data_IF_152635095676
#
_entry.id   IF_152635095676
#
_cell.length_a   1.000
_cell.length_b   1.000
_cell.length_c   1.000
_cell.angle_alpha   90.00
_cell.angle_beta   90.00
_cell.angle_gamma   90.00
#
_symmetry.space_group_name_H-M   'P 1'
#
loop_
_entity.id
_entity.type
_entity.pdbx_description
1 polymer ?
#
# COMPACT_ATOMS: atom_id res chain seq x y z
N UNK A 1 -16.08 4.86 -24.58
CA UNK A 1 -15.12 3.84 -23.85
C UNK A 1 -16.08 2.42 -23.35
N UNK A 2 -15.49 1.34 -24.11
CA UNK A 2 -16.11 -0.15 -24.26
C UNK A 2 -15.60 -0.48 -22.96
N UNK A 3 -16.35 -1.54 -22.49
CA UNK A 3 -16.15 -2.43 -21.21
C UNK A 3 -14.88 -3.27 -21.70
N UNK A 4 -14.73 -3.71 -23.09
CA UNK A 4 -13.66 -4.01 -23.74
C UNK A 4 -12.43 -3.31 -23.59
N UNK A 5 -12.23 -1.97 -23.47
CA UNK A 5 -11.18 -1.13 -23.46
C UNK A 5 -10.63 -1.40 -21.99
N UNK A 6 -11.87 -1.16 -21.11
CA UNK A 6 -10.80 -1.64 -19.29
C UNK A 6 -10.34 -3.04 -19.25
N UNK A 7 -10.94 -4.61 -19.97
CA UNK A 7 -10.72 -5.54 -20.12
C UNK A 7 -9.14 -5.69 -20.83
N UNK A 8 -8.82 -5.08 -22.13
CA UNK A 8 -7.88 -4.85 -22.41
C UNK A 8 -6.62 -4.19 -21.67
N UNK A 9 -7.02 -3.32 -20.92
CA UNK A 9 -5.51 -2.76 -19.52
C UNK A 9 -5.18 -3.54 -19.07
N UNK A 10 -6.07 -4.82 -18.23
CA UNK A 10 -5.69 -5.90 -17.10
C UNK A 10 -5.03 -6.47 -18.30
N UNK A 11 -3.78 -7.24 -17.83
CA UNK A 11 -3.04 -8.45 -18.49
C UNK A 11 -3.95 -9.63 -17.73
N UNK A 12 -4.49 -10.40 -18.56
CA UNK A 12 -6.08 -11.48 -18.02
C UNK A 12 -4.78 -12.37 -16.94
N UNK A 13 -3.54 -12.68 -17.17
CA UNK A 13 -2.97 -13.37 -16.26
C UNK A 13 -2.68 -13.07 -15.02
N UNK A 14 -2.23 -11.52 -14.86
CA UNK A 14 -2.69 -10.60 -13.51
C UNK A 14 -3.89 -10.71 -12.95
N UNK A 15 -4.95 -10.61 -13.63
CA UNK A 15 -6.38 -10.98 -12.88
C UNK A 15 -6.25 -12.20 -12.13
N UNK A 16 -5.82 -13.24 -13.10
CA UNK A 16 -6.11 -14.55 -12.59
C UNK A 16 -5.29 -14.80 -11.28
N UNK A 17 -3.76 -14.22 -11.38
CA UNK A 17 -3.34 -14.84 -10.22
C UNK A 17 -3.67 -13.98 -9.22
N UNK A 18 -4.30 -12.63 -9.10
CA UNK A 18 -4.80 -12.06 -7.92
C UNK A 18 -6.46 -13.02 -7.45
N UNK A 19 -6.91 -13.08 -8.24
CA UNK A 19 -8.14 -14.31 -8.18
C UNK A 19 -7.81 -15.52 -7.30
N UNK A 20 -6.42 -16.13 -8.02
CA UNK A 20 -6.34 -17.22 -7.44
C UNK A 20 -5.58 -17.14 -5.93
N UNK A 21 -4.78 -15.99 -5.70
CA UNK A 21 -3.90 -15.78 -4.50
C UNK A 21 -5.59 -15.85 -3.38
N UNK A 22 -6.66 -14.81 -3.83
CA UNK A 22 -7.61 -14.40 -2.76
C UNK A 22 -8.68 -15.90 -2.91
N UNK A 23 -8.36 -16.71 -3.40
CA UNK A 23 -9.18 -18.25 -3.66
C UNK A 23 -8.55 -18.51 -2.54
N UNK A 24 -7.37 -18.94 -2.44
CA UNK A 24 -6.50 -19.64 -1.60
C UNK A 24 -6.88 -19.07 0.03
N UNK A 25 -7.13 -17.96 -0.02
CA UNK A 25 -7.08 -17.18 1.44
C UNK A 25 -8.79 -16.63 1.78
N UNK A 26 -9.80 -17.06 1.50
CA UNK A 26 -10.87 -16.84 1.44
C UNK A 26 -11.44 -15.64 2.24
N UNK A 27 -10.73 -16.25 3.67
CA UNK A 27 -11.37 -15.27 4.46
C UNK A 27 -10.44 -14.18 4.60
N UNK A 28 -9.34 -13.91 3.73
CA UNK A 28 -9.05 -12.43 4.01
C UNK A 28 -9.61 -11.48 2.33
N UNK A 29 -10.35 -12.11 1.59
CA UNK A 29 -11.29 -11.59 0.88
C UNK A 29 -11.57 -9.90 1.41
N UNK A 30 -12.22 -9.99 2.00
CA UNK A 30 -12.91 -8.84 2.84
C UNK A 30 -12.63 -8.13 3.21
N UNK A 31 -11.44 -8.47 4.32
CA UNK A 31 -10.25 -7.63 4.86
C UNK A 31 -10.02 -6.26 3.68
N UNK A 32 -9.41 -7.32 2.88
CA UNK A 32 -8.70 -6.78 1.56
C UNK A 32 -9.29 -5.77 0.92
N UNK A 33 -10.72 -5.66 0.95
CA UNK A 33 -11.40 -4.51 -0.77
C UNK A 33 -12.01 -3.91 0.99
N UNK A 34 -12.47 -4.06 2.13
CA UNK A 34 -12.48 -2.92 3.18
C UNK A 34 -11.54 -2.25 3.30
N UNK A 35 -9.79 -2.90 3.10
CA UNK A 35 -8.81 -2.04 3.65
C UNK A 35 -8.66 -1.41 2.43
N UNK A 36 -8.30 -1.59 1.32
CA UNK A 36 -8.33 -0.98 0.11
C UNK A 36 -9.56 0.27 -0.34
N UNK A 37 -10.48 -0.07 0.30
CA UNK A 37 -11.57 0.95 0.12
C UNK A 37 -11.93 2.23 0.95
N UNK A 38 -11.28 1.95 2.20
CA UNK A 38 -10.83 3.05 3.59
C UNK A 38 -9.95 3.90 3.20
N UNK A 39 -8.62 3.21 2.43
CA UNK A 39 -7.55 3.90 2.17
C UNK A 39 -7.77 4.93 1.22
N UNK A 40 -8.45 4.22 -0.02
CA UNK A 40 -9.08 5.39 -1.04
C UNK A 40 -10.15 6.32 -0.66
N UNK A 41 -10.82 6.41 0.31
CA UNK A 41 -11.93 6.97 1.19
C UNK A 41 -11.11 8.58 1.63
N UNK A 42 -9.96 7.83 2.38
CA UNK A 42 -9.21 8.55 3.29
C UNK A 42 -8.65 9.43 2.53
N UNK A 43 -7.84 8.80 1.30
CA UNK A 43 -6.67 9.66 0.23
C UNK A 43 -7.27 10.74 -0.02
N UNK A 44 -8.62 10.17 -0.78
CA UNK A 44 -9.70 11.01 -1.77
C UNK A 44 -9.76 12.16 -1.54
N UNK A 45 -10.28 12.08 0.34
CA UNK A 45 -10.20 13.51 0.93
C UNK A 45 -9.64 14.05 1.74
N UNK A 46 -8.40 13.73 1.65
CA UNK A 46 -7.17 14.36 1.70
C UNK A 46 -6.36 15.18 1.30
N UNK A 47 -5.67 14.46 0.13
CA UNK A 47 -5.51 14.87 -0.90
C UNK A 47 -5.60 14.78 -2.78
N UNK A 48 -6.82 14.89 -2.90
CA UNK A 48 -7.87 14.55 -4.08
C UNK A 48 -7.09 13.58 -5.06
N UNK A 49 -6.76 14.04 -6.27
CA UNK A 49 -6.06 13.15 -7.35
C UNK A 49 -4.66 13.17 -6.88
N UNK A 50 -4.08 14.29 -6.16
CA UNK A 50 -2.79 14.23 -5.53
C UNK A 50 -1.85 12.75 -5.40
N UNK A 51 -2.93 12.05 -4.90
CA UNK A 51 -2.44 10.83 -3.87
C UNK A 51 -2.45 9.72 -5.50
N UNK A 52 -2.24 10.29 -6.96
CA UNK A 52 -2.64 9.21 -8.12
C UNK A 52 -1.09 9.61 -8.57
N UNK A 53 -0.47 10.09 -8.00
CA UNK A 53 1.00 10.87 -8.37
C UNK A 53 2.35 10.38 -7.69
N UNK A 54 3.29 10.88 -7.90
CA UNK A 54 4.84 9.90 -7.24
C UNK A 54 4.97 11.23 -6.30
N UNK A 55 4.26 12.06 -5.48
CA UNK A 55 4.57 12.65 -4.15
C UNK A 55 4.09 11.73 -3.23
N UNK A 56 4.40 13.42 -2.02
CA UNK A 56 4.33 12.86 -0.34
C UNK A 56 2.96 12.60 -0.28
N UNK A 57 1.27 12.47 -1.17
CA UNK A 57 0.34 12.23 -1.08
C UNK A 57 -0.09 10.35 -1.51
N UNK A 58 1.27 10.08 -2.28
CA UNK A 58 0.96 8.73 -3.16
C UNK A 58 1.77 7.49 -1.86
N UNK A 59 2.95 8.34 -1.35
CA UNK A 59 4.02 7.48 0.11
C UNK A 59 3.16 7.49 1.27
N UNK A 60 2.12 8.10 1.17
CA UNK A 60 0.78 8.13 2.59
C UNK A 60 -0.07 7.12 1.60
N UNK A 61 -0.63 6.91 0.77
CA UNK A 61 -1.57 6.18 -0.01
C UNK A 61 -0.98 4.72 0.33
N UNK A 62 0.27 4.12 -0.01
CA UNK A 62 0.85 3.14 0.05
C UNK A 62 1.45 2.32 1.12
N UNK A 63 1.21 3.51 2.22
CA UNK A 63 2.00 3.20 3.52
C UNK A 63 0.61 2.64 4.40
N UNK A 64 -0.46 3.96 3.97
CA UNK A 64 -1.78 3.67 4.62
C UNK A 64 -2.57 2.05 4.35
N UNK A 65 -2.32 1.96 2.83
CA UNK A 65 -3.02 1.37 2.25
C UNK A 65 -2.12 -0.47 3.10
N UNK A 66 -0.76 -0.57 3.34
CA UNK A 66 -0.14 -2.01 3.78
C UNK A 66 -0.74 -1.51 5.73
N UNK A 67 -0.86 -0.55 6.28
CA UNK A 67 -1.55 -0.68 7.74
C UNK A 67 -2.54 -0.88 7.57
N UNK A 68 -3.76 -0.66 7.28
CA UNK A 68 -4.84 -1.23 7.36
C UNK A 68 -5.17 -2.50 6.58
N UNK A 69 -4.41 -2.85 5.67
CA UNK A 69 -4.34 -4.75 5.47
C UNK A 69 -3.74 -5.70 6.46
N UNK A 70 -2.79 -4.88 7.11
CA UNK A 70 -2.14 -5.77 8.15
C UNK A 70 -3.24 -5.90 9.52
N UNK A 71 -3.86 -4.37 9.50
CA UNK A 71 -5.25 -4.18 10.87
C UNK A 71 -5.97 -5.35 10.22
N UNK A 72 -6.73 -5.08 9.22
CA UNK A 72 -8.16 -5.86 8.89
C UNK A 72 -7.81 -7.25 8.96
N UNK A 73 -6.83 -7.89 8.41
CA UNK A 73 -6.26 -9.67 7.78
C UNK A 73 -6.06 -9.92 9.73
N UNK A 74 -5.14 -9.16 10.40
CA UNK A 74 -4.94 -9.04 11.83
C UNK A 74 -6.20 -9.29 12.35
N UNK A 75 -7.36 -9.03 12.20
CA UNK A 75 -8.58 -8.95 13.03
C UNK A 75 -9.20 -10.49 12.49
N UNK A 76 -9.16 -10.76 11.73
CA UNK A 76 -9.25 -12.48 11.03
C UNK A 76 -8.80 -13.22 11.70
N UNK A 77 -7.05 -13.28 11.49
CA UNK A 77 -5.59 -13.92 11.79
C UNK A 77 -5.55 -14.19 13.03
N UNK A 78 -5.31 -13.37 13.87
CA UNK A 78 -5.47 -13.07 15.41
C UNK A 78 -3.59 -13.06 15.07
N UNK A 79 -2.72 -12.81 13.61
CA UNK A 79 -1.89 -13.72 14.20
C UNK A 79 -0.89 -12.55 13.05
N UNK A 80 0.56 -11.54 13.91
CA UNK A 80 0.54 -10.57 13.32
C UNK A 80 1.77 -11.03 12.09
N UNK A 81 2.51 -11.91 12.01
CA UNK A 81 3.26 -12.59 10.90
C UNK A 81 2.51 -12.56 9.85
N UNK A 82 0.80 -13.22 9.76
CA UNK A 82 0.45 -13.87 8.86
C UNK A 82 -0.15 -12.10 8.26
N UNK A 83 -0.65 -11.71 8.70
CA UNK A 83 -1.19 -10.15 8.58
C UNK A 83 -0.23 -9.24 7.50
N UNK A 84 1.12 -8.99 7.65
CA UNK A 84 2.00 -8.69 7.64
C UNK A 84 2.70 -9.43 6.07
N UNK A 85 2.56 -10.84 5.82
CA UNK A 85 2.99 -11.31 4.91
C UNK A 85 1.66 -11.67 3.80
N UNK A 86 0.43 -11.20 4.50
CA UNK A 86 -0.29 -10.90 3.44
C UNK A 86 -0.67 -9.58 2.87
N UNK A 87 -0.47 -8.60 3.28
CA UNK A 87 -0.04 -7.20 3.02
C UNK A 87 0.72 -6.87 1.88
N UNK A 88 1.94 -7.68 2.51
CA UNK A 88 3.54 -7.53 1.46
C UNK A 88 2.82 -8.33 0.22
N UNK A 89 2.16 -9.78 0.10
CA UNK A 89 1.93 -10.38 -1.35
C UNK A 89 0.87 -10.37 -1.88
N UNK A 90 0.08 -9.34 -1.41
CA UNK A 90 -1.19 -8.81 -2.35
C UNK A 90 -0.43 -7.74 -3.19
N UNK A 91 0.43 -5.97 -1.58
CA UNK A 91 1.05 -5.20 -2.59
C UNK A 91 2.21 -5.26 -3.70
N UNK A 92 3.00 -6.40 -3.20
CA UNK A 92 3.43 -6.83 -3.97
C UNK A 92 3.10 -7.32 -5.25
N UNK A 93 1.97 -8.07 -5.19
CA UNK A 93 2.07 -8.80 -6.65
C UNK A 93 1.08 -7.24 -7.42
N UNK A 94 -0.10 -6.54 -6.87
CA UNK A 94 -0.56 -5.19 -7.32
C UNK A 94 0.65 -4.53 -8.20
N UNK A 95 2.03 -4.27 -7.37
CA UNK A 95 3.34 -3.51 -8.36
C UNK A 95 3.48 -4.36 -9.34
N UNK A 96 3.46 -5.49 -9.25
CA UNK A 96 3.98 -6.50 -10.50
C UNK A 96 2.63 -6.54 -11.64
N UNK A 97 1.72 -5.90 -11.00
CA UNK A 97 0.73 -6.26 -12.31
C UNK A 97 0.17 -4.90 -12.99
N UNK A 98 0.57 -3.44 -11.86
CA UNK A 98 0.87 -1.94 -13.12
C UNK A 98 2.28 -1.55 -12.50
N UNK A 99 3.09 -1.95 -13.69
CA UNK A 99 4.55 -2.05 -14.11
C UNK A 99 4.99 -0.37 -14.22
N UNK A 100 5.37 0.33 -13.16
CA UNK A 100 5.68 1.49 -13.39
C UNK A 100 7.28 1.88 -13.44
N UNK A 101 8.13 2.83 -13.70
CA UNK A 101 9.24 3.28 -13.97
C UNK A 101 9.88 2.80 -12.35
N UNK A 102 11.52 2.39 -12.61
CA UNK A 102 12.17 1.16 -11.45
C UNK A 102 11.91 2.10 -10.54
N UNK A 103 11.93 3.49 -10.48
CA UNK A 103 12.18 4.19 -9.26
C UNK A 103 10.95 4.43 -8.65
N UNK A 104 9.91 4.71 -9.13
CA UNK A 104 8.52 4.85 -8.65
C UNK A 104 7.99 3.51 -8.02
N UNK A 105 8.21 2.36 -8.58
CA UNK A 105 8.07 0.66 -8.30
C UNK A 105 9.10 0.32 -6.93
N UNK A 106 10.51 0.82 -6.96
CA UNK A 106 11.10 0.95 -5.60
C UNK A 106 10.04 1.53 -4.69
N UNK A 107 9.80 3.36 -4.58
CA UNK A 107 9.30 3.98 -3.64
C UNK A 107 8.35 3.42 -3.13
N UNK A 108 7.26 2.99 -4.14
CA UNK A 108 6.04 2.25 -3.76
C UNK A 108 6.19 0.72 -2.68
N UNK A 109 6.83 -0.16 -3.49
CA UNK A 109 7.25 -1.08 -2.59
C UNK A 109 8.41 -0.36 -1.01
N UNK A 110 9.02 0.71 -0.98
CA UNK A 110 9.16 1.07 0.35
C UNK A 110 8.28 1.47 1.24
N UNK A 111 7.43 2.14 0.53
CA UNK A 111 6.24 2.75 2.07
C UNK A 111 5.39 1.83 2.00
N UNK A 112 5.14 0.66 0.86
CA UNK A 112 4.28 0.23 1.58
C UNK A 112 5.16 -0.68 2.64
N UNK A 113 6.11 -1.35 2.34
CA UNK A 113 7.23 -1.56 3.94
C UNK A 113 7.09 -0.84 5.09
N UNK A 114 7.16 0.03 4.83
CA UNK A 114 6.92 1.42 6.33
C UNK A 114 5.33 1.19 6.89
N UNK A 115 4.63 1.08 6.00
CA UNK A 115 3.60 1.17 6.14
C UNK A 115 2.99 -0.63 7.25
N UNK A 116 3.90 -1.61 6.82
CA UNK A 116 3.70 -2.49 7.57
C UNK A 116 4.46 -2.92 8.58
N UNK A 117 5.77 -2.02 8.55
CA UNK A 117 6.83 -1.18 9.91
C UNK A 117 6.03 -0.93 10.83
N UNK A 118 5.19 0.06 10.56
CA UNK A 118 4.23 1.06 11.43
C UNK A 118 3.25 0.33 12.28
N UNK A 119 2.15 -0.74 11.49
CA UNK A 119 1.50 -1.80 12.37
C UNK A 119 2.20 -2.91 13.35
N UNK A 120 3.58 -2.56 13.26
CA UNK A 120 3.85 -4.00 14.53
C UNK A 120 4.73 -3.04 15.63
N UNK A 121 5.31 -1.75 14.87
CA UNK A 121 6.68 -1.12 15.66
C UNK A 121 5.97 0.09 16.81
N UNK A 122 4.68 0.21 16.84
CA UNK A 122 4.32 0.85 18.05
C UNK A 122 3.25 -0.05 18.62
N UNK A 123 3.18 -0.06 20.30
CA UNK A 123 1.73 0.22 20.92
C UNK A 123 0.82 0.79 20.30
N UNK A 124 0.31 1.19 19.23
CA UNK A 124 -0.91 1.74 18.39
C UNK A 124 -2.21 1.18 19.06
N UNK A 125 -2.42 2.65 20.40
CA UNK A 125 -3.82 1.95 21.21
C UNK A 125 -5.21 2.00 20.03
N UNK A 126 -5.02 3.16 19.24
CA UNK A 126 -6.13 3.19 18.14
C UNK A 126 -5.64 3.19 16.67
N UNK A 127 -6.44 3.00 15.79
CA UNK A 127 -5.95 3.15 14.13
C UNK A 127 -6.31 4.84 13.97
N UNK A 128 -6.52 5.31 14.93
CA UNK A 128 -6.64 6.84 14.68
C UNK A 128 -5.07 7.41 14.98
N UNK A 129 -4.27 6.94 16.45
CA UNK A 129 -3.35 7.05 16.26
C UNK A 129 -2.11 6.76 15.47
N UNK A 130 -2.33 5.77 14.77
CA UNK A 130 -2.14 5.37 13.31
C UNK A 130 -1.94 5.92 12.70
N UNK A 131 -2.71 6.69 11.89
CA UNK A 131 -3.38 7.32 10.92
C UNK A 131 -2.86 8.90 10.91
N UNK A 132 -2.54 9.37 12.37
CA UNK A 132 -2.46 10.66 12.75
C UNK A 132 -0.66 10.45 13.13
N UNK A 133 0.00 8.86 13.18
CA UNK A 133 1.49 9.18 13.11
C UNK A 133 1.96 9.10 11.85
N UNK A 134 1.09 7.94 11.08
CA UNK A 134 1.43 8.18 9.42
C UNK A 134 1.85 9.45 8.79
N UNK A 135 0.55 10.74 8.87
CA UNK A 135 0.62 12.03 8.68
C UNK A 135 1.59 12.40 8.69
N UNK A 136 2.14 12.14 10.33
CA UNK A 136 3.49 13.52 10.68
C UNK A 136 4.41 12.46 9.69
N UNK A 137 4.79 11.21 9.38
CA UNK A 137 5.62 11.06 9.15
C UNK A 137 5.83 11.25 7.61
N UNK A 138 4.61 11.44 6.69
CA UNK A 138 4.36 12.16 5.29
C UNK A 138 4.90 13.96 5.51
N UNK A 139 4.57 14.22 6.13
CA UNK A 139 5.21 15.56 6.86
C UNK A 139 6.82 15.80 6.84
N UNK A 140 7.31 14.61 7.19
CA UNK A 140 8.87 14.53 6.93
C UNK A 140 9.49 13.38 6.10
N UNK A 141 8.80 13.04 5.05
CA UNK A 141 8.88 12.17 3.72
C UNK A 141 10.30 12.67 2.77
N UNK A 142 11.07 11.67 2.52
CA UNK A 142 12.56 11.88 2.29
C UNK A 142 12.27 12.00 0.42
N UNK A 143 12.72 13.34 -0.15
CA UNK A 143 12.44 13.08 -1.80
C UNK A 143 13.46 12.24 -1.87
N UNK A 144 13.58 11.27 -3.22
CA UNK A 144 14.45 10.40 -3.45
C UNK A 144 14.36 10.84 -5.36
N UNK A 145 15.60 10.54 -5.70
CA UNK A 145 15.70 10.80 -7.23
C UNK A 145 16.50 9.55 -7.95
N UNK A 146 16.89 7.91 -6.83
CA UNK A 146 17.73 6.75 -8.02
C UNK A 146 17.13 6.01 -6.57
N UNK A 147 16.54 4.60 -7.12
CA UNK A 147 16.39 3.37 -6.36
C UNK A 147 17.05 3.34 -5.59
N UNK A 148 18.52 3.09 -5.66
CA UNK A 148 19.41 2.68 -4.98
C UNK A 148 19.69 3.28 -3.43
N UNK A 149 19.20 4.30 -3.73
CA UNK A 149 19.78 5.29 -2.27
C UNK A 149 18.60 4.95 -1.54
N UNK A 150 17.13 4.49 -1.79
CA UNK A 150 15.86 4.65 -1.11
C UNK A 150 16.07 3.50 0.21
N UNK A 151 17.26 2.52 0.09
CA UNK A 151 17.23 1.71 1.27
C UNK A 151 17.89 2.66 2.57
N UNK A 152 18.45 3.68 2.11
CA UNK A 152 18.83 4.67 3.41
C UNK A 152 17.73 5.04 4.18
N UNK A 153 16.87 5.20 3.98
CA UNK A 153 16.01 5.78 4.80
C UNK A 153 14.45 4.51 5.13
N UNK A 154 15.41 3.51 5.96
CA UNK A 154 14.47 2.76 6.86
C UNK A 154 13.56 3.49 8.21
N UNK A 155 12.36 3.22 7.89
CA UNK A 155 11.40 3.36 8.93
C UNK A 155 10.51 4.82 8.14
N UNK A 156 11.57 5.59 7.12
CA UNK A 156 10.72 6.65 6.67
C UNK A 156 9.98 6.88 5.28
N UNK A 157 9.18 7.75 5.24
CA UNK A 157 8.37 7.23 4.04
C UNK A 157 9.41 8.21 2.95
N UNK A 158 9.26 7.56 1.44
CA UNK A 158 9.67 8.66 0.40
C UNK A 158 9.50 8.41 -0.35
N UNK A 159 9.15 9.74 -1.13
CA UNK A 159 8.55 10.15 -2.44
C UNK A 159 9.55 10.50 -3.60
N UNK A 160 8.98 11.06 -4.92
CA UNK A 160 9.65 11.61 -6.25
C UNK A 160 8.88 12.86 -6.51
N UNK A 161 9.94 13.96 -6.05
CA UNK A 161 9.89 15.20 -6.18
C UNK A 161 9.50 15.59 -7.98
N UNK A 162 8.34 15.96 -7.98
CA UNK A 162 7.45 16.28 -9.45
C UNK A 162 7.93 18.15 -9.74
#
# INVERSE_FOLDING_TARGET
MTAWELIRRFNLNQLVRLAWLMMRHPLYVFPTLKATQETLRICNKRYGDLHHKNGKANAFRHALWNLLLCRYVYQKSKNTEKAEGWAERVTDLHERLAPNEKLDTAMDLHNNKVGRMLFTGHPIQTMTDAIESLQRMTQEAKPVSDAKNITNFEGELVYIAS
#
